data_IF_264147157225
#
_entry.id   IF_264147157225
#
_cell.length_a   1.000
_cell.length_b   1.000
_cell.length_c   1.000
_cell.angle_alpha   90.00
_cell.angle_beta   90.00
_cell.angle_gamma   90.00
#
_symmetry.space_group_name_H-M   'P 1'
#
loop_
_entity.id
_entity.type
_entity.pdbx_description
1 polymer ?
#
# COMPACT_ATOMS: atom_id res chain seq x y z
N UNK A 1 10.99 -0.49 0.28
CA UNK A 1 10.92 -0.93 1.43
C UNK A 1 10.84 0.76 2.48
N UNK A 2 10.77 0.42 3.89
CA UNK A 2 10.51 1.55 4.61
C UNK A 2 11.52 2.24 5.34
N UNK A 3 13.21 2.47 5.07
CA UNK A 3 13.67 2.62 5.95
C UNK A 3 13.91 3.84 6.94
N UNK A 4 12.83 4.86 6.49
CA UNK A 4 12.50 5.90 7.38
C UNK A 4 11.65 5.71 8.45
N UNK A 5 11.76 4.80 9.60
CA UNK A 5 10.95 4.33 10.81
C UNK A 5 11.49 4.94 11.83
N UNK A 6 10.39 4.81 13.23
CA UNK A 6 11.66 4.66 14.77
C UNK A 6 11.95 3.98 14.72
N UNK A 7 12.06 2.29 14.59
CA UNK A 7 12.37 0.91 14.73
C UNK A 7 12.58 0.10 13.46
N UNK A 8 13.39 0.03 12.76
CA UNK A 8 13.70 -0.34 11.73
C UNK A 8 13.76 -2.18 11.88
N UNK A 9 13.04 -2.87 11.80
CA UNK A 9 13.31 -4.69 11.83
C UNK A 9 13.77 -5.37 10.23
N UNK A 10 14.70 -5.87 10.44
CA UNK A 10 14.76 -6.80 9.35
C UNK A 10 13.87 -7.69 8.84
N UNK A 11 14.29 -8.04 7.93
CA UNK A 11 12.95 -9.41 7.62
C UNK A 11 11.57 -8.75 6.81
N UNK A 12 11.16 -7.96 6.90
CA UNK A 12 10.00 -7.40 6.55
C UNK A 12 9.77 -7.75 5.23
N UNK A 13 8.45 -7.25 4.90
CA UNK A 13 8.09 -7.14 3.56
C UNK A 13 8.85 -6.05 2.76
N UNK A 14 8.50 -6.93 1.02
CA UNK A 14 9.20 -5.93 0.19
C UNK A 14 7.79 -5.06 -0.48
N UNK A 15 8.34 -3.47 -1.12
CA UNK A 15 7.61 -2.89 -1.47
C UNK A 15 6.54 -3.55 -1.94
N UNK A 16 6.50 -4.33 -2.97
CA UNK A 16 5.42 -5.25 -3.80
C UNK A 16 4.61 -5.95 -2.83
N UNK A 17 4.61 -6.70 -1.84
CA UNK A 17 4.34 -7.39 -1.47
C UNK A 17 3.20 -6.62 -0.38
N UNK A 18 3.95 -5.43 0.37
CA UNK A 18 2.87 -4.62 0.85
C UNK A 18 1.60 -3.84 0.23
N UNK A 19 2.11 -3.06 -0.96
CA UNK A 19 1.13 -2.70 -2.24
C UNK A 19 0.09 -3.67 -2.92
N UNK A 20 0.72 -4.54 -3.09
CA UNK A 20 -0.37 -6.35 -3.29
C UNK A 20 -1.05 -6.16 -2.41
N UNK A 21 -0.82 -6.89 -1.32
CA UNK A 21 -1.90 -6.96 0.54
C UNK A 21 -2.90 -6.20 0.35
N UNK A 22 -2.24 -4.86 0.74
CA UNK A 22 -3.12 -3.09 0.44
C UNK A 22 -4.19 -3.34 -0.47
N UNK A 23 -3.91 -3.37 -1.87
CA UNK A 23 -4.77 -3.32 -2.73
C UNK A 23 -6.06 -4.71 -2.68
N UNK A 24 -6.02 -5.33 -2.39
CA UNK A 24 -5.96 -6.81 -2.53
C UNK A 24 -7.32 -6.70 -1.02
N UNK A 25 -6.65 -6.25 0.23
CA UNK A 25 -7.38 -6.16 1.12
C UNK A 25 -9.07 -5.40 0.79
N UNK A 26 -8.61 -4.10 0.62
CA UNK A 26 -8.98 -2.96 -0.25
C UNK A 26 -10.66 -3.55 -1.16
N UNK A 27 -10.03 -4.22 -2.22
CA UNK A 27 -11.47 -4.95 -2.90
C UNK A 27 -11.81 -5.67 -2.42
N UNK A 28 -11.65 -6.50 -1.73
CA UNK A 28 -11.91 -7.56 -1.15
C UNK A 28 -12.97 -7.82 0.13
N UNK A 29 -12.65 -6.30 0.81
CA UNK A 29 -13.14 -6.11 2.45
C UNK A 29 -14.15 -5.00 2.05
N UNK A 30 -14.78 -4.76 2.93
CA UNK A 30 -16.31 -3.73 2.95
C UNK A 30 -14.92 -2.25 3.82
N UNK A 31 -13.65 -2.17 3.78
CA UNK A 31 -12.87 -1.07 4.40
C UNK A 31 -13.77 0.56 4.73
N UNK A 32 -13.69 0.62 5.82
CA UNK A 32 -14.27 2.33 6.07
C UNK A 32 -13.47 3.26 6.43
N UNK A 33 -11.93 2.80 6.58
CA UNK A 33 -10.89 4.00 6.69
C UNK A 33 -9.57 3.28 7.00
N UNK A 34 -8.35 3.95 7.03
CA UNK A 34 -7.17 3.32 6.55
C UNK A 34 -6.11 4.48 7.16
N UNK A 35 -5.22 4.14 7.90
CA UNK A 35 -4.21 4.91 8.34
C UNK A 35 -2.64 4.40 8.28
N UNK A 36 -1.35 5.00 7.69
CA UNK A 36 -0.47 5.06 7.26
C UNK A 36 0.65 5.77 8.33
N UNK A 37 0.64 5.18 9.32
CA UNK A 37 1.95 5.59 10.67
C UNK A 37 3.70 4.86 10.39
N UNK A 38 4.09 5.97 11.55
CA UNK A 38 5.70 5.32 11.34
C UNK A 38 6.60 5.87 9.81
N UNK A 39 6.10 6.55 9.38
CA UNK A 39 6.83 7.56 8.22
C UNK A 39 7.43 8.32 8.79
N UNK A 40 9.16 8.55 9.15
CA UNK A 40 9.83 9.15 9.91
C UNK A 40 11.04 10.09 9.03
N UNK A 41 10.32 11.52 8.38
CA UNK A 41 11.56 12.40 7.31
C UNK A 41 12.76 12.19 7.57
N UNK A 42 13.27 12.13 9.05
CA UNK A 42 14.50 12.30 9.79
C UNK A 42 15.19 11.31 9.15
N UNK A 43 14.93 9.72 9.48
CA UNK A 43 15.70 8.53 8.94
C UNK A 43 14.84 8.41 7.31
N UNK A 44 14.75 8.64 6.80
CA UNK A 44 14.25 8.59 5.22
C UNK A 44 15.28 9.21 4.18
N UNK A 45 15.90 8.37 3.57
CA UNK A 45 16.98 8.70 2.61
C UNK A 45 16.11 8.39 1.40
N UNK A 46 16.42 9.67 0.77
CA UNK A 46 15.79 9.76 -0.51
C UNK A 46 14.07 9.62 -0.82
N UNK A 47 13.79 10.11 0.48
CA UNK A 47 11.99 9.89 0.11
C UNK A 47 11.53 8.49 0.23
N UNK A 48 12.79 7.69 -0.01
CA UNK A 48 11.87 6.15 -0.34
C UNK A 48 10.77 6.06 0.52
N UNK A 49 10.72 6.14 1.70
CA UNK A 49 9.48 5.62 2.27
C UNK A 49 8.39 6.45 2.73
N UNK A 50 8.64 8.02 2.74
CA UNK A 50 7.53 8.92 1.80
C UNK A 50 7.09 8.61 0.66
N UNK A 51 7.55 8.24 -0.28
CA UNK A 51 7.19 7.64 -1.56
C UNK A 51 6.14 6.10 -1.36
N UNK A 52 6.65 5.45 -0.88
CA UNK A 52 5.91 3.97 -0.44
C UNK A 52 4.76 4.21 0.25
N UNK A 53 4.88 5.37 1.37
CA UNK A 53 3.57 5.51 1.98
C UNK A 53 2.44 6.29 1.25
N UNK A 54 3.01 7.42 0.49
CA UNK A 54 2.12 7.52 -0.32
C UNK A 54 1.61 6.74 -1.31
N UNK A 55 2.48 5.92 -2.09
CA UNK A 55 2.04 4.64 -2.65
C UNK A 55 0.40 3.50 -2.38
N UNK A 56 1.02 3.39 -0.99
CA UNK A 56 0.02 2.71 0.07
C UNK A 56 -1.39 3.03 -0.33
N UNK A 57 -1.55 4.25 -0.17
CA UNK A 57 -2.51 5.24 0.07
C UNK A 57 -3.20 5.50 -1.31
N UNK A 58 -2.61 5.51 -2.24
CA UNK A 58 -2.98 4.88 -3.55
C UNK A 58 -3.56 3.70 -4.15
N UNK A 59 -2.78 3.08 -3.38
CA UNK A 59 -3.90 1.25 -3.81
C UNK A 59 -4.42 1.05 -3.14
N UNK A 60 -4.85 1.60 -1.76
CA UNK A 60 -5.91 1.60 -0.81
C UNK A 60 -7.32 2.38 -1.46
N UNK A 61 -7.08 3.43 -1.92
CA UNK A 61 -8.29 4.39 -2.36
C UNK A 61 -8.09 3.79 -4.12
N UNK A 62 -7.57 2.89 -4.95
CA UNK A 62 -8.33 2.72 -6.04
C UNK A 62 -8.30 1.55 -5.90
N UNK A 63 -8.09 0.05 -4.45
CA UNK A 63 -9.11 -0.88 -4.04
C UNK A 63 -10.52 -0.71 -3.84
N UNK A 64 -10.79 0.17 -3.00
CA UNK A 64 -11.91 0.84 -2.35
C UNK A 64 -12.78 1.57 -3.70
N UNK A 65 -12.18 2.33 -4.26
CA UNK A 65 -13.03 2.33 -5.56
C UNK A 65 -13.46 1.40 -6.51
N UNK A 66 -12.21 0.49 -6.59
CA UNK A 66 -12.79 -0.84 -7.61
C UNK A 66 -13.48 -1.38 -7.06
N UNK A 67 -13.69 -2.27 -5.78
CA UNK A 67 -14.70 -2.26 -5.21
C UNK A 67 -15.95 -1.75 -5.24
N UNK A 68 -16.44 -0.59 -5.25
CA UNK A 68 -17.28 0.02 -5.96
C UNK A 68 -17.87 -0.01 -6.81
N UNK A 69 -17.26 -0.48 -7.76
CA UNK A 69 -17.63 -0.87 -9.44
C UNK A 69 -17.81 -2.43 -9.61
N UNK A 70 -17.87 -3.07 -8.43
CA UNK A 70 -18.35 -4.37 -8.37
C UNK A 70 -16.83 -5.36 -8.64
N UNK A 71 -15.73 -4.57 -8.62
CA UNK A 71 -14.89 -5.64 -9.39
C UNK A 71 -14.08 -6.81 -8.40
N UNK A 72 -13.54 -7.66 -8.56
CA UNK A 72 -12.99 -8.65 -7.74
C UNK A 72 -11.43 -8.80 -7.63
N UNK A 73 -11.03 -9.31 -7.06
CA UNK A 73 -9.30 -9.28 -6.67
C UNK A 73 -8.85 -10.38 -8.29
N UNK A 74 -7.98 -10.17 -8.92
CA UNK A 74 -7.05 -11.09 -9.81
C UNK A 74 -5.70 -10.69 -9.75
N UNK A 75 -4.73 -11.59 -9.29
CA UNK A 75 -3.58 -11.19 -8.88
C UNK A 75 -2.70 -11.64 -10.52
N UNK A 76 -3.55 -12.40 -11.64
CA UNK A 76 -2.73 -12.07 -12.86
C UNK A 76 -3.19 -11.02 -13.74
N UNK A 77 -4.01 -9.85 -13.11
CA UNK A 77 -4.07 -8.82 -14.15
C UNK A 77 -4.16 -7.28 -13.34
N UNK A 78 -3.34 -6.44 -13.20
CA UNK A 78 -3.08 -5.74 -12.82
C UNK A 78 -4.30 -4.79 -13.27
N UNK A 79 -4.52 -3.94 -11.94
CA UNK A 79 -6.29 -3.19 -12.15
C UNK A 79 -6.15 -1.86 -13.11
N UNK A 80 -4.74 -1.15 -13.55
CA UNK A 80 -4.77 -0.90 -14.35
C UNK A 80 -4.21 -0.83 -15.44
N UNK A 81 -4.43 -2.11 -16.01
CA UNK A 81 -4.00 -2.74 -17.66
C UNK A 81 -6.43 -2.09 -17.81
N UNK A 82 -6.24 -1.25 -18.59
CA UNK A 82 -7.56 -1.20 -18.91
C UNK A 82 -7.53 -0.91 -20.68
#
# INVERSE_FOLDING_TARGET
MAPGTGTPEPGGLTSREVLEAVRRICIELPIVGIDVVEVAPAFDHAEVTAMLANRVVLEALSGIAFRRTGGTYNPARNVLDR
#
